data_IF_200489301288
#
_entry.id   IF_200489301288
#
_cell.length_a   1.000
_cell.length_b   1.000
_cell.length_c   1.000
_cell.angle_alpha   90.00
_cell.angle_beta   90.00
_cell.angle_gamma   90.00
#
_symmetry.space_group_name_H-M   'P 1'
#
loop_
_entity.id
_entity.type
_entity.pdbx_description
1 polymer ?
#
# COMPACT_ATOMS: atom_id res chain seq x y z
N UNK A 1 -55.97 16.56 12.89
CA UNK A 1 -55.71 14.92 12.80
C UNK A 1 -55.11 14.55 11.69
N UNK A 2 -55.31 15.76 10.35
CA UNK A 2 -54.78 15.27 8.73
C UNK A 2 -52.83 15.68 9.26
N UNK A 3 -52.39 16.51 9.39
CA UNK A 3 -51.33 17.18 10.14
C UNK A 3 -50.39 16.16 10.87
N UNK A 4 -50.94 15.42 11.49
CA UNK A 4 -49.77 14.22 12.45
C UNK A 4 -49.75 13.24 11.84
N UNK A 5 -50.10 12.58 10.91
CA UNK A 5 -49.50 11.51 9.81
C UNK A 5 -48.54 12.58 8.78
N UNK A 6 -48.75 13.18 8.49
CA UNK A 6 -47.83 14.29 7.57
C UNK A 6 -46.28 14.74 8.55
N UNK A 7 -46.94 14.88 9.30
CA UNK A 7 -45.45 14.75 10.48
C UNK A 7 -44.82 13.85 10.36
N UNK A 8 -45.35 12.55 11.13
CA UNK A 8 -44.69 11.35 11.58
C UNK A 8 -43.87 10.93 9.91
N UNK A 9 -44.81 11.29 8.74
CA UNK A 9 -44.00 10.12 7.47
C UNK A 9 -42.73 11.11 7.15
N UNK A 10 -42.78 12.73 7.39
CA UNK A 10 -41.38 13.25 7.07
C UNK A 10 -40.29 13.06 8.26
N UNK A 11 -40.55 12.76 9.56
CA UNK A 11 -39.43 12.35 10.54
C UNK A 11 -39.56 11.04 9.89
N UNK A 12 -40.06 9.83 9.58
CA UNK A 12 -39.64 8.60 9.19
C UNK A 12 -38.83 8.79 8.16
N UNK A 13 -39.34 9.43 6.89
CA UNK A 13 -38.18 9.83 5.92
C UNK A 13 -36.80 10.52 6.12
N UNK A 14 -36.49 11.51 6.85
CA UNK A 14 -35.09 11.49 7.70
C UNK A 14 -34.38 10.48 8.67
N UNK A 15 -35.00 9.72 9.06
CA UNK A 15 -34.64 8.49 10.08
C UNK A 15 -34.22 7.76 8.85
N UNK A 16 -34.22 7.44 7.61
CA UNK A 16 -34.28 6.42 6.68
C UNK A 16 -32.67 6.88 5.79
N UNK A 17 -31.97 8.21 5.75
CA UNK A 17 -30.75 8.51 5.20
C UNK A 17 -29.42 8.01 5.67
N UNK A 18 -29.03 7.13 4.80
CA UNK A 18 -27.57 7.00 5.26
C UNK A 18 -26.31 7.91 4.81
N UNK A 19 -25.91 8.77 5.89
CA UNK A 19 -24.91 9.44 5.38
C UNK A 19 -23.52 8.55 4.75
N UNK A 20 -23.41 8.25 3.94
CA UNK A 20 -21.68 8.11 3.21
C UNK A 20 -21.07 9.23 3.97
N UNK A 21 -19.86 8.78 3.97
CA UNK A 21 -18.76 10.24 4.37
C UNK A 21 -18.18 10.57 3.56
N UNK A 22 -18.31 10.87 2.52
CA UNK A 22 -17.44 11.60 1.54
C UNK A 22 -16.08 12.86 1.95
N UNK A 23 -14.97 12.40 2.53
CA UNK A 23 -13.99 13.84 2.51
C UNK A 23 -13.69 13.96 1.07
N UNK A 24 -13.78 15.41 0.71
CA UNK A 24 -13.41 15.55 -0.75
C UNK A 24 -14.12 15.04 -2.04
N UNK A 25 -15.05 14.43 -2.11
CA UNK A 25 -15.78 13.96 -3.00
C UNK A 25 -17.25 14.30 -2.53
N UNK A 26 -18.12 14.98 -3.86
CA UNK A 26 -19.64 15.38 -3.29
C UNK A 26 -20.39 14.15 -3.98
N UNK A 27 -19.91 12.78 -4.44
CA UNK A 27 -20.59 11.46 -4.73
C UNK A 27 -19.58 10.18 -4.33
N UNK A 28 -19.33 10.31 -3.22
CA UNK A 28 -18.74 9.20 -2.38
C UNK A 28 -19.01 7.99 -3.34
N UNK A 29 -18.36 6.86 -3.77
CA UNK A 29 -18.69 5.48 -3.94
C UNK A 29 -19.73 4.98 -3.15
N UNK A 30 -20.71 4.10 -3.87
CA UNK A 30 -21.87 3.85 -3.36
C UNK A 30 -21.87 2.21 -2.35
N UNK A 31 -20.69 1.69 -2.58
CA UNK A 31 -19.94 0.82 -1.78
C UNK A 31 -18.76 1.11 -0.81
N UNK A 32 -18.61 2.29 -0.54
CA UNK A 32 -17.84 2.99 -0.01
C UNK A 32 -18.32 3.47 1.51
N UNK A 33 -18.06 2.95 3.10
CA UNK A 33 -18.56 3.95 3.89
C UNK A 33 -17.92 5.40 4.09
N UNK A 34 -16.57 5.15 3.79
CA UNK A 34 -16.15 6.22 3.77
C UNK A 34 -15.24 6.27 2.10
N UNK A 35 -14.95 7.77 1.64
CA UNK A 35 -14.49 8.02 0.58
C UNK A 35 -13.95 9.16 0.59
N UNK A 36 -12.36 9.15 0.01
CA UNK A 36 -11.58 10.07 0.48
C UNK A 36 -10.54 9.96 -1.04
N UNK A 37 -11.33 11.47 -1.67
CA UNK A 37 -10.52 11.79 -2.92
C UNK A 37 -9.79 13.11 -2.71
N UNK A 38 -8.12 13.27 -2.60
CA UNK A 38 -7.40 14.39 -3.06
C UNK A 38 -6.17 13.84 -3.98
N UNK A 39 -6.00 15.00 -4.81
CA UNK A 39 -4.49 15.21 -5.52
C UNK A 39 -3.50 15.62 -4.67
N UNK A 40 -3.64 16.15 -3.91
CA UNK A 40 -2.49 17.08 -2.79
C UNK A 40 -2.39 16.59 -1.87
N UNK A 41 -3.38 15.95 -1.11
CA UNK A 41 -2.82 15.59 0.11
C UNK A 41 -3.46 14.43 1.07
N UNK A 42 -2.86 13.45 1.97
CA UNK A 42 -2.87 12.17 2.38
C UNK A 42 -4.18 11.81 3.19
N UNK A 43 -3.97 10.48 3.75
CA UNK A 43 -5.04 10.33 5.11
C UNK A 43 -3.64 10.22 6.25
N UNK A 44 -3.60 10.96 7.05
CA UNK A 44 -3.09 10.89 8.04
C UNK A 44 -3.45 10.05 9.50
N UNK A 45 -2.79 8.67 9.80
CA UNK A 45 -3.30 7.80 10.51
C UNK A 45 -2.62 8.23 12.18
N UNK A 46 -3.35 7.70 12.80
CA UNK A 46 -2.94 8.10 14.30
C UNK A 46 -1.22 7.91 14.50
N UNK A 47 -0.67 8.37 15.33
CA UNK A 47 0.63 8.34 15.56
C UNK A 47 0.93 8.66 16.82
N UNK A 48 1.80 7.40 17.05
CA UNK A 48 1.86 7.31 18.21
C UNK A 48 3.42 6.57 19.31
N UNK A 49 3.91 6.63 20.14
CA UNK A 49 5.30 5.52 20.52
C UNK A 49 4.69 4.29 20.68
N UNK A 50 5.93 3.41 20.82
CA UNK A 50 5.39 1.57 20.80
C UNK A 50 4.84 1.42 22.31
N UNK A 51 5.06 2.55 22.62
CA UNK A 51 4.55 1.96 24.54
C UNK A 51 2.99 2.16 24.51
N UNK A 52 2.40 3.48 23.62
CA UNK A 52 1.07 3.71 23.29
C UNK A 52 0.48 3.02 22.59
N UNK A 53 1.07 2.82 22.11
CA UNK A 53 0.31 1.30 20.58
C UNK A 53 0.03 -0.11 21.80
N UNK A 54 1.59 -0.32 22.50
CA UNK A 54 1.19 -1.40 23.90
C UNK A 54 0.22 -1.64 24.67
N UNK A 55 -0.37 0.26 24.61
CA UNK A 55 -0.92 -0.08 26.18
C UNK A 55 -2.23 0.18 25.35
N UNK A 56 -2.82 -0.18 23.79
CA UNK A 56 -4.24 0.01 23.51
C UNK A 56 -4.57 -1.34 24.28
N UNK A 57 -6.02 -1.62 24.47
CA UNK A 57 -6.07 -2.65 25.33
C UNK A 57 -7.24 -3.08 24.36
N UNK A 58 -7.14 -4.44 24.34
CA UNK A 58 -8.08 -5.05 23.04
C UNK A 58 -8.23 -4.25 21.85
N UNK A 59 -7.08 -4.32 21.15
CA UNK A 59 -6.93 -4.34 19.79
C UNK A 59 -7.94 -4.69 18.97
N UNK A 60 -8.80 -3.90 17.74
CA UNK A 60 -9.19 -4.64 17.05
C UNK A 60 -8.91 -4.98 15.75
N UNK A 61 -8.77 -6.27 14.94
CA UNK A 61 -8.62 -6.88 13.42
C UNK A 61 -8.62 -5.39 12.63
N UNK A 62 -7.61 -4.84 12.13
CA UNK A 62 -8.02 -3.98 11.21
C UNK A 62 -7.41 -2.35 11.51
N UNK A 63 -7.14 -2.97 12.72
CA UNK A 63 -6.04 -1.05 13.40
C UNK A 63 -5.11 -0.94 12.91
N UNK A 64 -4.64 0.16 12.30
CA UNK A 64 -3.84 1.06 11.38
C UNK A 64 -3.27 2.11 12.77
N UNK A 65 -1.53 2.12 13.07
CA UNK A 65 -1.32 3.19 13.34
C UNK A 65 0.30 3.25 13.23
N UNK A 66 0.63 4.93 13.09
CA UNK A 66 2.37 4.77 12.68
C UNK A 66 3.05 5.19 14.21
N UNK A 67 3.65 3.98 14.17
CA UNK A 67 4.85 3.79 15.28
C UNK A 67 6.08 5.02 15.28
N UNK A 68 5.83 6.20 15.56
CA UNK A 68 7.14 6.84 15.68
C UNK A 68 8.80 6.30 16.28
N UNK A 69 8.85 5.53 17.05
CA UNK A 69 10.00 5.44 17.99
C UNK A 69 10.26 3.89 17.73
N UNK A 70 9.74 2.89 17.05
CA UNK A 70 9.96 1.84 16.32
C UNK A 70 10.55 1.73 15.28
N UNK A 71 11.84 1.17 14.92
CA UNK A 71 12.64 1.41 14.10
C UNK A 71 12.97 2.21 13.06
N UNK A 72 12.76 3.81 13.90
CA UNK A 72 13.01 4.86 13.10
C UNK A 72 11.58 5.52 12.40
N UNK A 73 10.53 4.90 12.70
CA UNK A 73 9.25 4.69 12.05
C UNK A 73 8.31 3.92 11.32
N UNK A 74 7.28 3.18 11.86
CA UNK A 74 6.61 2.25 11.12
C UNK A 74 5.31 2.44 11.15
N UNK A 75 4.45 1.79 9.90
CA UNK A 75 3.12 1.97 9.67
C UNK A 75 3.20 0.34 10.35
N UNK A 76 2.10 0.10 10.97
CA UNK A 76 1.49 -1.15 11.74
C UNK A 76 0.26 -1.28 11.73
N UNK A 77 -0.39 -2.31 11.25
CA UNK A 77 -1.21 -2.76 11.39
C UNK A 77 -1.90 -3.92 12.51
N UNK A 78 -2.74 -4.15 13.15
CA UNK A 78 -3.53 -4.97 14.17
C UNK A 78 -4.02 -6.54 13.05
N UNK A 79 -3.87 -7.29 13.66
CA UNK A 79 -4.46 -8.81 12.30
C UNK A 79 -5.38 -9.30 13.35
N UNK A 80 -5.74 -9.12 14.25
CA UNK A 80 -6.85 -9.58 15.30
C UNK A 80 -5.65 -10.23 16.84
N UNK A 81 -4.56 -10.85 16.38
CA UNK A 81 -3.58 -11.70 17.25
C UNK A 81 -2.21 -10.74 17.66
N UNK A 82 -1.57 -10.27 16.45
CA UNK A 82 -0.38 -9.62 16.34
C UNK A 82 -0.32 -7.98 16.03
N UNK A 83 0.65 -7.55 16.28
CA UNK A 83 1.31 -6.62 15.08
C UNK A 83 2.19 -6.79 14.15
N UNK A 84 1.95 -6.28 12.71
CA UNK A 84 2.35 -6.65 11.59
C UNK A 84 2.94 -5.13 11.46
N UNK A 85 4.36 -5.33 10.84
CA UNK A 85 4.77 -4.04 10.20
C UNK A 85 4.40 -4.20 8.14
N UNK A 86 3.73 -2.97 7.85
CA UNK A 86 4.31 -2.99 6.67
C UNK A 86 5.42 -2.11 5.94
N UNK A 87 6.15 -3.50 5.58
CA UNK A 87 7.51 -2.96 5.26
C UNK A 87 7.50 -2.83 3.96
N UNK A 88 7.91 -1.89 2.87
CA UNK A 88 7.73 -2.29 1.30
C UNK A 88 10.03 -3.37 1.63
N UNK A 89 9.62 -4.05 1.57
CA UNK A 89 10.57 -5.46 0.92
C UNK A 89 10.54 -5.33 -0.69
N UNK A 90 11.01 -4.42 -1.45
CA UNK A 90 12.00 -4.46 -2.27
C UNK A 90 12.55 -3.19 -2.84
N UNK A 91 13.28 -2.73 -2.82
CA UNK A 91 13.97 -1.76 -4.08
C UNK A 91 14.15 -2.73 -4.78
N UNK A 92 13.68 -2.55 -6.01
CA UNK A 92 13.00 -2.87 -7.71
C UNK A 92 14.48 -3.08 -8.07
N UNK A 93 15.59 -3.65 -8.27
CA UNK A 93 16.64 -3.56 -8.71
C UNK A 93 16.61 -2.17 -9.63
N UNK A 94 17.55 -1.28 -9.42
CA UNK A 94 18.00 -0.42 -11.08
C UNK A 94 18.32 -1.34 -12.04
N UNK A 95 17.43 -0.90 -12.92
CA UNK A 95 17.81 -1.37 -14.11
C UNK A 95 19.14 -1.66 -14.69
N UNK A 96 19.44 -2.78 -15.44
CA UNK A 96 21.06 -3.10 -15.22
C UNK A 96 21.46 -1.80 -16.57
N UNK A 97 22.28 -1.35 -15.81
CA UNK A 97 23.41 -0.18 -16.53
C UNK A 97 24.50 -0.69 -17.88
N UNK A 98 24.20 -0.38 -19.12
CA UNK A 98 25.56 -1.13 -19.81
C UNK A 98 26.14 -0.16 -19.76
N UNK A 99 26.93 -0.44 -19.37
CA UNK A 99 28.49 0.58 -19.10
C UNK A 99 29.60 1.03 -20.40
N UNK A 100 29.39 0.49 -20.93
CA UNK A 100 30.45 0.51 -22.38
C UNK A 100 29.87 -0.41 -23.41
N UNK A 101 29.45 -0.07 -24.44
CA UNK A 101 29.57 -0.44 -25.87
C UNK A 101 30.71 0.37 -26.59
N UNK A 102 31.97 -0.86 -26.58
CA UNK A 102 33.04 -0.23 -27.64
C UNK A 102 32.65 -0.78 -29.15
N UNK A 103 33.17 -0.18 -29.94
CA UNK A 103 32.56 -0.34 -31.50
C UNK A 103 33.80 -1.58 -31.58
N UNK A 104 33.42 -2.65 -32.07
CA UNK A 104 34.48 -4.04 -32.77
C UNK A 104 34.30 -5.24 -31.16
N UNK A 105 33.29 -5.14 -30.41
CA UNK A 105 32.66 -6.22 -29.55
C UNK A 105 31.74 -6.29 -29.98
N UNK A 106 32.01 -8.45 -29.78
CA UNK A 106 30.50 -8.49 -30.33
C UNK A 106 29.50 -9.29 -29.92
N UNK A 107 29.76 -8.87 -28.19
CA UNK A 107 29.16 -9.18 -26.94
C UNK A 107 29.44 -7.97 -25.81
N UNK A 108 28.59 -7.98 -25.16
CA UNK A 108 27.94 -6.57 -24.33
C UNK A 108 28.10 -7.16 -22.58
N UNK A 109 29.06 -6.74 -22.05
CA UNK A 109 28.58 -7.41 -20.66
C UNK A 109 27.98 -6.42 -19.66
N UNK A 110 27.04 -7.14 -19.45
CA UNK A 110 25.61 -6.15 -18.35
C UNK A 110 26.52 -7.12 -16.94
N UNK A 111 26.93 -6.30 -15.72
CA UNK A 111 26.77 -6.37 -14.83
C UNK A 111 25.42 -6.17 -14.22
N UNK A 112 24.81 -7.20 -13.71
CA UNK A 112 23.86 -7.00 -12.42
C UNK A 112 24.31 -7.65 -11.33
N UNK A 113 23.81 -7.02 -9.95
CA UNK A 113 23.82 -7.17 -8.69
C UNK A 113 22.22 -7.83 -8.40
N UNK A 114 22.21 -9.11 -8.49
CA UNK A 114 21.11 -10.06 -7.78
C UNK A 114 20.34 -9.21 -6.48
N UNK A 115 18.99 -8.96 -6.48
CA UNK A 115 18.27 -9.16 -5.32
C UNK A 115 18.42 -10.33 -4.32
N UNK A 116 18.81 -9.97 -3.17
CA UNK A 116 19.06 -10.77 -2.02
C UNK A 116 17.83 -11.79 -1.74
N UNK A 117 16.94 -11.57 -2.07
CA UNK A 117 15.51 -12.38 -2.39
C UNK A 117 15.05 -12.73 -3.46
N UNK A 118 16.21 -13.79 -3.27
CA UNK A 118 15.01 -15.00 -4.68
C UNK A 118 15.36 -16.43 -4.07
N UNK A 119 13.95 -16.54 -4.27
CA UNK A 119 13.40 -17.93 -4.02
C UNK A 119 13.62 -18.59 -5.10
N UNK A 120 14.52 -19.08 -5.98
CA UNK A 120 14.81 -20.04 -6.91
C UNK A 120 14.38 -19.07 -8.21
N UNK A 121 14.60 -18.83 -8.75
CA UNK A 121 14.27 -18.71 -10.26
C UNK A 121 15.90 -18.26 -11.14
N UNK A 122 16.80 -19.52 -11.10
CA UNK A 122 18.01 -19.56 -12.20
C UNK A 122 17.94 -19.11 -13.34
N UNK A 123 18.42 -17.79 -13.35
CA UNK A 123 18.41 -16.81 -14.62
C UNK A 123 19.60 -17.62 -15.27
N UNK A 124 19.08 -18.70 -16.34
CA UNK A 124 19.86 -19.16 -17.44
C UNK A 124 20.30 -18.83 -18.56
N UNK A 125 21.59 -17.89 -18.49
CA UNK A 125 22.23 -17.62 -19.94
C UNK A 125 22.59 -18.59 -20.80
N UNK A 126 21.61 -18.30 -21.94
CA UNK A 126 22.18 -19.47 -23.03
C UNK A 126 23.21 -18.28 -23.64
N UNK A 127 24.76 -18.62 -23.50
CA UNK A 127 25.73 -18.76 -24.54
C UNK A 127 25.41 -19.99 -25.72
N UNK A 128 25.29 -19.12 -26.95
CA UNK A 128 25.32 -19.66 -27.88
C UNK A 128 26.73 -20.29 -28.32
N UNK A 129 27.34 -21.40 -28.70
CA UNK A 129 28.66 -21.45 -29.14
C UNK A 129 28.62 -20.55 -30.40
N UNK A 130 30.13 -20.04 -30.63
CA UNK A 130 31.05 -19.50 -31.26
C UNK A 130 30.93 -20.41 -32.92
N UNK A 131 30.94 -20.12 -33.94
CA UNK A 131 30.69 -20.75 -35.34
C UNK A 131 32.13 -20.23 -36.01
N UNK A 132 32.99 -21.06 -35.32
CA UNK A 132 34.31 -20.54 -36.50
C UNK A 132 34.32 -20.89 -37.95
N UNK A 133 33.95 -19.93 -38.97
CA UNK A 133 33.76 -20.03 -40.49
C UNK A 133 35.52 -20.97 -40.55
N UNK A 134 35.42 -21.76 -41.05
CA UNK A 134 36.30 -22.21 -42.08
C UNK A 134 36.63 -21.23 -43.67
#
# INVERSE_FOLDING_TARGET
MKHIFTFLAAVLVTAATYAQVGIGTATPDASAALDITSTTKGLLIPRMTNVQRLAIASPVAGLQVYVTDFDGGRFMFYDGTEWGTLSFTEKRPDAPAISTVKPGDAQATVSFTAPTSIRSWCLSFISKPSMTKY
#
